data_IF_091062313114
#
_entry.id   IF_091062313114
#
_cell.length_a   1.000
_cell.length_b   1.000
_cell.length_c   1.000
_cell.angle_alpha   90.00
_cell.angle_beta   90.00
_cell.angle_gamma   90.00
#
_symmetry.space_group_name_H-M   'P 1'
#
loop_
_entity.id
_entity.type
_entity.pdbx_description
1 polymer ?
#
# COMPACT_ATOMS: atom_id res chain seq x y z
N UNK A 1 7.99 7.99 10.71
CA UNK A 1 9.28 6.96 9.82
C UNK A 1 10.29 8.37 9.64
N UNK A 2 11.22 7.88 9.34
CA UNK A 2 12.32 9.62 9.23
C UNK A 2 13.04 8.56 7.60
N UNK A 3 13.67 7.43 8.10
CA UNK A 3 14.27 6.82 7.20
C UNK A 3 13.42 5.56 6.40
N UNK A 4 13.22 5.75 5.10
CA UNK A 4 12.47 4.77 4.49
C UNK A 4 13.21 3.76 3.26
N UNK A 5 12.88 2.86 3.29
CA UNK A 5 13.20 2.40 1.95
C UNK A 5 12.05 1.86 0.96
N UNK A 6 12.23 1.80 -0.35
CA UNK A 6 11.22 1.31 -1.06
C UNK A 6 11.46 0.19 -2.19
N UNK A 7 10.12 -0.46 -2.30
CA UNK A 7 10.93 -1.66 -3.39
C UNK A 7 9.58 -1.81 -4.12
N UNK A 8 9.94 -1.46 -5.64
CA UNK A 8 8.89 -1.09 -6.32
C UNK A 8 8.35 -1.84 -7.94
N UNK A 9 7.65 -2.50 -8.05
CA UNK A 9 7.47 -2.88 -9.46
C UNK A 9 7.61 -2.06 -10.78
N UNK A 10 8.63 -2.60 -11.31
CA UNK A 10 9.20 -2.11 -12.40
C UNK A 10 8.08 -1.55 -13.50
N UNK A 11 7.13 -1.16 -13.59
CA UNK A 11 6.07 -1.42 -13.97
C UNK A 11 5.72 0.71 -13.86
N UNK A 12 4.60 0.98 -15.06
CA UNK A 12 4.38 2.64 -14.68
C UNK A 12 4.06 3.14 -13.47
N UNK A 13 2.99 2.41 -12.90
CA UNK A 13 1.94 2.31 -11.76
C UNK A 13 3.22 2.53 -10.75
N UNK A 14 4.09 1.30 -10.35
CA UNK A 14 5.28 0.97 -9.63
C UNK A 14 5.90 2.44 -9.75
N UNK A 15 6.58 2.72 -10.39
CA UNK A 15 7.56 3.76 -10.90
C UNK A 15 6.89 5.33 -10.06
N UNK A 16 5.61 5.71 -10.63
CA UNK A 16 5.08 6.64 -10.53
C UNK A 16 4.79 7.24 -8.86
N UNK A 17 4.25 5.60 -8.04
CA UNK A 17 4.13 5.51 -6.71
C UNK A 17 5.25 5.94 -6.18
N UNK A 18 6.43 4.99 -6.63
CA UNK A 18 7.37 5.35 -5.87
C UNK A 18 8.32 6.48 -6.05
N UNK A 19 8.23 7.40 -6.74
CA UNK A 19 8.87 8.33 -7.19
C UNK A 19 7.72 9.76 -6.16
N UNK A 20 6.85 9.37 -6.53
CA UNK A 20 5.67 10.31 -5.88
C UNK A 20 6.27 10.20 -4.00
N UNK A 21 6.15 8.78 -3.57
CA UNK A 21 6.57 8.46 -2.26
C UNK A 21 7.52 8.73 -1.57
N UNK A 22 8.28 9.08 -2.44
CA UNK A 22 10.04 9.14 -2.81
C UNK A 22 10.19 11.08 -2.37
N UNK A 23 9.43 11.87 -3.31
CA UNK A 23 9.51 13.25 -3.34
C UNK A 23 8.65 13.40 -2.03
N UNK A 24 7.45 13.25 -1.58
CA UNK A 24 6.64 13.53 -0.50
C UNK A 24 7.70 13.09 1.04
N UNK A 25 8.35 11.81 1.11
CA UNK A 25 9.20 12.12 2.54
C UNK A 25 10.23 12.65 2.61
N UNK A 26 11.22 13.35 1.51
CA UNK A 26 11.49 14.70 1.21
C UNK A 26 11.17 15.99 2.06
N UNK A 27 10.14 16.05 1.38
CA UNK A 27 9.21 17.56 1.85
C UNK A 27 8.92 17.13 3.02
N UNK A 28 8.83 16.05 3.48
CA UNK A 28 8.28 15.96 5.63
C UNK A 28 9.84 15.96 6.04
N UNK A 29 11.18 16.12 5.87
CA UNK A 29 12.54 16.03 6.49
C UNK A 29 12.98 14.52 6.27
N UNK A 30 12.17 13.71 6.25
CA UNK A 30 12.61 12.44 5.90
C UNK A 30 13.86 11.63 4.92
N UNK A 31 14.18 10.73 5.08
CA UNK A 31 15.15 10.03 4.23
C UNK A 31 14.71 9.15 3.83
N UNK A 32 15.17 8.84 2.46
CA UNK A 32 15.49 7.65 1.30
C UNK A 32 16.43 6.90 1.21
N UNK A 33 16.47 5.91 1.84
CA UNK A 33 17.63 5.34 2.32
C UNK A 33 18.62 4.47 0.56
N UNK A 34 17.16 3.65 0.19
CA UNK A 34 18.01 3.11 -1.46
C UNK A 34 16.03 3.28 -1.88
N UNK A 35 15.99 3.00 -3.59
CA UNK A 35 14.86 2.63 -4.21
C UNK A 35 14.99 2.06 -5.24
N UNK A 36 14.33 0.97 -5.31
CA UNK A 36 15.07 -0.27 -6.42
C UNK A 36 14.08 -0.86 -6.65
N UNK A 37 13.84 -1.16 -8.06
CA UNK A 37 12.62 -2.06 -8.85
C UNK A 37 13.31 -3.49 -8.56
N UNK A 38 12.02 -4.26 -8.84
CA UNK A 38 11.42 -5.26 -9.04
C UNK A 38 10.86 -5.95 -10.03
N UNK A 39 11.00 -7.26 -10.90
CA UNK A 39 10.09 -7.66 -11.92
C UNK A 39 8.86 -7.97 -11.81
N UNK A 40 7.65 -7.10 -11.74
CA UNK A 40 6.28 -7.93 -11.53
C UNK A 40 6.49 -9.27 -11.78
N UNK A 41 5.89 -9.90 -11.11
CA UNK A 41 5.32 -11.75 -11.55
C UNK A 41 6.87 -12.20 -10.92
N UNK A 42 7.72 -12.04 -10.11
CA UNK A 42 8.61 -12.71 -10.32
C UNK A 42 8.36 -13.42 -8.44
N UNK A 43 9.04 -14.72 -8.45
CA UNK A 43 8.81 -15.17 -7.33
C UNK A 43 10.25 -15.49 -6.41
N UNK A 44 11.27 -14.95 -7.03
CA UNK A 44 12.75 -14.71 -6.52
C UNK A 44 13.10 -12.89 -6.16
N UNK A 45 12.85 -12.61 -5.20
CA UNK A 45 13.44 -11.27 -4.90
C UNK A 45 15.03 -10.45 -3.82
N UNK A 46 15.68 -12.16 -3.93
CA UNK A 46 17.20 -12.12 -3.18
C UNK A 46 17.90 -11.24 -3.82
N UNK A 47 17.61 -11.03 -5.14
CA UNK A 47 18.60 -9.61 -6.01
C UNK A 47 18.21 -8.33 -5.43
N UNK A 48 17.22 -7.94 -5.34
CA UNK A 48 16.80 -6.64 -4.87
C UNK A 48 16.73 -6.44 -3.50
N UNK A 49 16.61 -7.41 -2.65
CA UNK A 49 17.04 -7.49 -1.25
C UNK A 49 18.32 -7.29 -0.79
N UNK A 50 19.14 -7.96 -1.99
CA UNK A 50 20.48 -7.68 -1.62
C UNK A 50 21.15 -6.55 -2.08
N UNK A 51 20.46 -5.61 -2.97
CA UNK A 51 20.96 -4.47 -3.06
C UNK A 51 20.50 -3.68 -2.44
N UNK A 52 19.17 -3.79 -1.37
CA UNK A 52 19.17 -2.80 -0.53
C UNK A 52 19.93 -3.14 0.81
N UNK A 53 19.93 -4.19 1.21
CA UNK A 53 20.70 -4.49 2.54
C UNK A 53 22.26 -3.90 2.25
N UNK A 54 22.55 -3.76 1.00
CA UNK A 54 24.36 -3.23 0.57
C UNK A 54 24.16 -1.77 0.38
N UNK A 55 23.00 -1.00 0.44
CA UNK A 55 23.19 0.18 0.17
C UNK A 55 23.33 0.78 1.73
N UNK A 56 21.95 0.02 2.48
CA UNK A 56 21.67 0.38 3.78
C UNK A 56 23.18 0.27 4.83
N UNK A 57 23.61 -0.61 4.52
CA UNK A 57 24.76 -1.10 5.50
C UNK A 57 25.59 -0.08 4.74
N UNK A 58 26.06 0.43 4.27
CA UNK A 58 26.83 1.90 3.67
C UNK A 58 26.64 2.69 4.42
N UNK A 59 25.23 3.05 5.05
CA UNK A 59 25.08 4.05 5.76
C UNK A 59 24.94 3.66 7.10
N UNK A 60 23.56 3.35 7.55
CA UNK A 60 22.96 3.50 8.98
C UNK A 60 22.93 1.22 9.59
N UNK A 61 22.54 0.85 8.25
CA UNK A 61 22.73 -0.94 8.29
C UNK A 61 23.85 -1.52 9.26
N UNK A 62 23.62 -2.64 10.08
CA UNK A 62 24.56 -2.95 10.95
C UNK A 62 24.47 -4.79 11.01
N UNK A 63 25.65 -5.31 10.90
CA UNK A 63 25.64 -6.74 10.54
C UNK A 63 26.83 -7.18 12.29
N UNK A 64 25.97 -7.79 13.04
CA UNK A 64 26.62 -8.71 14.02
C UNK A 64 26.47 -9.86 14.03
N UNK A 65 27.73 -10.40 14.85
CA UNK A 65 28.02 -11.69 14.63
C UNK A 65 27.54 -12.35 16.11
N UNK A 66 26.38 -13.12 15.58
CA UNK A 66 25.75 -13.94 17.02
C UNK A 66 26.07 -15.44 17.22
N UNK A 67 26.17 -15.39 18.31
CA UNK A 67 26.64 -17.29 18.21
C UNK A 67 24.67 -18.35 18.22
N UNK A 68 25.09 -18.91 17.02
CA UNK A 68 24.22 -20.45 16.73
C UNK A 68 24.10 -20.92 17.26
N UNK A 69 23.75 -21.23 18.43
CA UNK A 69 23.24 -22.26 19.75
C UNK A 69 21.96 -22.26 19.46
N UNK A 70 21.73 -23.69 18.88
CA UNK A 70 20.21 -23.90 18.78
C UNK A 70 19.59 -24.71 20.33
N UNK A 71 20.62 -24.45 21.51
CA UNK A 71 19.78 -24.62 22.55
C UNK A 71 19.26 -23.48 23.31
N UNK A 72 20.38 -21.99 22.64
CA UNK A 72 19.37 -20.61 23.39
C UNK A 72 18.23 -20.06 22.33
N UNK A 73 18.27 -20.46 20.63
CA UNK A 73 17.49 -19.78 19.61
C UNK A 73 15.80 -20.66 20.13
N UNK A 74 16.16 -21.89 20.15
CA UNK A 74 15.02 -22.69 19.88
C UNK A 74 14.37 -23.17 18.65
N UNK A 75 15.18 -22.68 17.50
CA UNK A 75 14.66 -23.34 16.01
C UNK A 75 15.96 -24.75 15.62
N UNK A 76 15.03 -25.56 15.88
CA UNK A 76 15.78 -27.15 15.29
C UNK A 76 16.03 -27.00 13.38
N UNK A 77 17.14 -26.04 12.94
CA UNK A 77 17.63 -26.66 11.88
C UNK A 77 18.90 -26.48 12.19
N UNK A 78 19.04 -27.95 11.47
CA UNK A 78 20.17 -28.93 10.91
C UNK A 78 21.32 -28.32 10.59
N UNK A 79 21.88 -26.99 11.26
CA UNK A 79 22.86 -26.10 11.17
C UNK A 79 24.17 -26.48 12.25
N UNK A 80 25.36 -26.56 11.21
CA UNK A 80 26.81 -26.67 12.54
C UNK A 80 26.93 -25.30 13.18
N UNK A 81 27.43 -25.53 14.54
CA UNK A 81 27.56 -24.60 15.55
C UNK A 81 28.27 -23.73 14.72
N UNK A 82 28.37 -22.53 14.87
CA UNK A 82 28.67 -21.28 13.75
C UNK A 82 28.49 -20.12 14.74
N UNK A 83 28.97 -19.21 13.97
CA UNK A 83 29.01 -17.75 13.91
C UNK A 83 27.16 -17.20 12.51
N UNK A 84 26.54 -16.82 13.21
CA UNK A 84 25.57 -15.97 11.92
C UNK A 84 25.56 -14.73 12.12
N UNK A 85 25.10 -14.00 10.95
CA UNK A 85 25.35 -12.45 10.92
C UNK A 85 24.19 -12.49 10.59
N UNK A 86 23.70 -11.21 11.93
CA UNK A 86 22.07 -10.52 12.06
C UNK A 86 22.09 -9.20 11.18
N UNK A 87 21.45 -9.26 10.64
CA UNK A 87 21.16 -8.37 9.98
C UNK A 87 20.39 -7.14 10.79
N UNK A 88 20.80 -5.96 10.83
CA UNK A 88 19.65 -5.19 11.37
C UNK A 88 19.55 -3.94 10.64
N UNK A 89 18.24 -3.68 9.96
CA UNK A 89 18.32 -2.38 9.31
C UNK A 89 18.32 -1.23 9.84
N UNK A 90 18.73 -0.35 9.15
CA UNK A 90 18.99 1.51 9.37
C UNK A 90 17.93 2.09 8.76
N UNK A 91 16.93 1.57 8.47
CA UNK A 91 15.11 2.48 8.09
C UNK A 91 14.20 1.94 8.82
N UNK A 92 13.32 2.45 9.06
CA UNK A 92 12.39 2.63 9.75
C UNK A 92 11.13 2.32 9.08
N UNK A 93 10.59 2.04 7.87
CA UNK A 93 10.13 1.24 7.14
C UNK A 93 10.22 0.80 5.71
N UNK A 94 9.72 0.04 5.37
CA UNK A 94 9.78 -0.13 3.39
C UNK A 94 8.44 -0.08 2.93
N UNK A 95 8.45 0.95 1.63
CA UNK A 95 6.98 1.02 0.92
C UNK A 95 7.08 0.09 -0.03
N UNK A 96 6.13 -1.05 -0.25
CA UNK A 96 6.16 -1.63 -1.47
C UNK A 96 4.98 -1.51 -2.10
N UNK A 97 4.83 -0.55 -3.44
CA UNK A 97 3.23 0.15 -4.12
C UNK A 97 3.14 -1.72 -4.98
N UNK A 98 3.08 -2.21 -4.80
CA UNK A 98 3.23 -3.67 -5.76
C UNK A 98 1.36 -4.32 -5.50
N UNK A 99 1.60 -5.60 -6.25
CA UNK A 99 0.36 -6.50 -6.61
C UNK A 99 0.17 -7.18 -4.90
N UNK A 100 -0.83 -7.51 -4.33
CA UNK A 100 -0.80 -8.41 -3.27
C UNK A 100 0.09 -9.58 -3.45
N UNK A 101 0.06 -9.97 -4.62
CA UNK A 101 0.76 -11.57 -4.26
C UNK A 101 2.24 -11.53 -4.60
N UNK A 102 2.92 -10.60 -5.50
CA UNK A 102 4.33 -10.12 -5.14
C UNK A 102 4.83 -9.33 -4.13
N UNK A 103 3.93 -8.52 -3.36
CA UNK A 103 4.13 -7.92 -2.15
C UNK A 103 4.10 -9.34 -0.51
N UNK A 104 3.10 -10.40 -0.92
CA UNK A 104 3.36 -11.05 -0.05
C UNK A 104 4.63 -12.26 0.09
N UNK A 105 4.62 -12.48 -1.08
CA UNK A 105 6.47 -12.94 -1.07
C UNK A 105 7.56 -12.89 -0.94
N UNK A 106 7.77 -10.97 -1.36
CA UNK A 106 8.76 -9.99 -0.95
C UNK A 106 8.74 -9.89 0.28
N UNK A 107 7.74 -9.83 0.99
CA UNK A 107 7.58 -9.75 2.54
C UNK A 107 7.88 -11.01 3.69
N UNK A 108 7.49 -11.90 2.86
CA UNK A 108 8.41 -13.38 3.37
C UNK A 108 9.63 -13.44 3.31
N UNK A 109 10.25 -12.88 1.83
CA UNK A 109 11.51 -13.03 1.78
C UNK A 109 12.30 -12.12 2.57
N UNK A 110 12.14 -10.75 2.83
CA UNK A 110 12.26 -9.85 3.49
C UNK A 110 12.56 -10.53 5.04
N UNK A 111 11.57 -11.00 5.62
CA UNK A 111 11.67 -12.05 7.08
C UNK A 111 12.92 -12.73 7.19
N UNK A 112 12.77 -13.38 5.77
CA UNK A 112 14.14 -14.52 5.56
C UNK A 112 15.44 -13.64 5.97
N UNK A 113 15.54 -12.64 5.10
CA UNK A 113 16.66 -12.20 5.61
C UNK A 113 17.60 -10.84 6.38
N UNK A 114 16.39 -11.24 7.99
CA UNK A 114 16.50 -10.58 8.85
C UNK A 114 15.78 -8.96 8.74
N UNK A 115 14.71 -8.80 7.46
CA UNK A 115 13.98 -7.42 7.49
C UNK A 115 13.15 -7.26 8.37
N UNK A 116 12.95 -7.00 9.40
CA UNK A 116 11.80 -7.02 10.23
C UNK A 116 10.93 -5.73 10.37
N UNK A 117 11.15 -5.01 9.59
CA UNK A 117 10.29 -3.42 10.01
C UNK A 117 9.03 -3.56 9.13
N UNK A 118 8.26 -2.33 9.56
CA UNK A 118 6.87 -1.93 8.90
C UNK A 118 6.93 -1.69 7.54
N UNK A 119 5.52 -2.67 7.19
CA UNK A 119 6.04 -2.16 5.72
C UNK A 119 4.75 -1.45 5.38
N UNK A 120 4.93 -0.58 4.04
CA UNK A 120 3.89 0.52 3.63
C UNK A 120 3.15 0.06 2.07
N UNK A 121 2.02 0.10 2.13
CA UNK A 121 1.56 -0.23 0.56
C UNK A 121 0.48 0.95 0.28
N UNK A 122 -0.12 0.55 -0.71
CA UNK A 122 -1.13 1.56 -1.84
C UNK A 122 -1.79 0.60 -1.84
N UNK A 123 -2.91 1.02 -2.99
CA UNK A 123 -4.07 0.29 -3.50
C UNK A 123 -3.98 -1.16 -3.94
N UNK A 124 -2.92 -1.33 -4.31
CA UNK A 124 -2.84 -3.20 -5.09
C UNK A 124 -2.85 -4.02 -3.48
N UNK A 125 -2.58 -3.65 -2.80
CA UNK A 125 -2.65 -4.02 -1.34
C UNK A 125 -4.46 -4.75 -0.93
N UNK A 126 -5.03 -4.07 -1.30
CA UNK A 126 -6.39 -4.12 -0.89
C UNK A 126 -7.52 -5.24 -1.68
N UNK A 127 -6.87 -6.27 -1.79
CA UNK A 127 -7.55 -8.08 -2.58
C UNK A 127 -8.07 -8.69 -1.61
N UNK A 128 -9.20 -9.14 -1.50
CA UNK A 128 -9.47 -10.41 -0.89
C UNK A 128 -8.60 -11.25 -0.13
N UNK A 129 -7.73 -11.73 -0.95
CA UNK A 129 -6.27 -12.98 -0.92
C UNK A 129 -5.49 -12.51 0.09
N UNK A 130 -4.99 -11.05 0.01
CA UNK A 130 -3.72 -10.30 0.37
C UNK A 130 -3.27 -11.08 1.85
N UNK A 131 -4.37 -11.02 2.98
CA UNK A 131 -3.89 -11.02 4.07
C UNK A 131 -3.81 -12.52 4.27
N UNK A 132 -4.45 -13.47 3.30
CA UNK A 132 -3.78 -15.19 3.55
C UNK A 132 -3.03 -15.33 2.88
N UNK A 133 -2.39 -14.66 1.31
CA UNK A 133 -1.71 -14.58 0.56
C UNK A 133 -0.07 -14.44 1.50
N UNK A 134 -0.01 -13.18 2.10
CA UNK A 134 1.00 -12.26 2.59
C UNK A 134 1.02 -12.95 4.19
N UNK A 135 0.57 -13.65 4.82
CA UNK A 135 0.58 -14.23 5.99
C UNK A 135 0.85 -13.45 6.90
N UNK A 136 1.91 -14.16 8.01
CA UNK A 136 2.26 -13.16 9.22
C UNK A 136 3.24 -12.19 8.77
N UNK A 137 3.74 -12.23 7.69
CA UNK A 137 5.09 -11.45 7.47
C UNK A 137 4.37 -10.03 7.12
N UNK A 138 3.27 -9.82 6.87
CA UNK A 138 2.84 -7.98 6.91
C UNK A 138 1.54 -8.01 8.15
N UNK A 139 1.66 -8.56 9.01
CA UNK A 139 1.02 -8.14 10.61
C UNK A 139 1.72 -6.66 10.69
N UNK A 140 0.82 -5.50 10.97
CA UNK A 140 0.77 -4.45 11.02
C UNK A 140 1.02 -3.77 10.05
N UNK A 141 1.01 -3.99 8.85
CA UNK A 141 1.98 -3.53 7.72
C UNK A 141 0.22 -2.48 7.71
N UNK A 142 0.86 -1.27 6.66
CA UNK A 142 -0.43 -0.38 6.55
C UNK A 142 -0.56 0.56 4.64
N UNK A 143 -1.44 -0.26 4.15
CA UNK A 143 -1.39 0.96 3.52
C UNK A 143 -2.96 2.10 2.96
N UNK A 144 -2.62 2.46 1.91
CA UNK A 144 -3.78 3.45 1.36
C UNK A 144 -4.31 3.10 0.14
N UNK A 145 -5.51 3.46 0.40
CA UNK A 145 -6.57 3.11 -0.60
C UNK A 145 -7.68 4.23 -1.00
N UNK A 146 -8.29 4.67 -2.35
CA UNK A 146 -9.73 5.30 -2.14
C UNK A 146 -10.89 4.96 -2.38
N UNK A 147 -10.60 3.68 -1.53
CA UNK A 147 -12.24 2.51 -1.15
C UNK A 147 -11.48 1.65 -0.15
N UNK A 148 -12.73 1.64 0.82
CA UNK A 148 -12.55 0.50 1.63
C UNK A 148 -14.04 0.07 2.05
N UNK A 149 -14.18 -1.07 1.01
CA UNK A 149 -15.59 -2.08 1.78
C UNK A 149 -16.13 -2.12 2.93
N UNK A 150 -15.24 -2.44 3.90
CA UNK A 150 -15.29 -2.57 5.09
C UNK A 150 -15.77 -0.82 6.31
N UNK A 151 -15.58 -0.24 5.29
CA UNK A 151 -15.40 1.09 6.06
C UNK A 151 -17.07 1.26 7.08
N UNK A 152 -17.11 2.27 8.26
CA UNK A 152 -18.01 1.88 8.89
C UNK A 152 -18.91 3.24 8.31
N UNK A 153 -18.39 4.07 7.29
CA UNK A 153 -19.29 5.41 6.63
C UNK A 153 -21.04 4.37 6.19
N UNK A 154 -21.69 5.03 6.78
CA UNK A 154 -23.59 4.28 6.15
C UNK A 154 -23.31 4.60 4.94
N UNK A 155 -22.55 5.92 4.12
CA UNK A 155 -22.79 5.76 2.71
C UNK A 155 -21.96 4.66 1.87
N UNK A 156 -21.08 4.16 2.31
CA UNK A 156 -20.06 2.94 1.61
C UNK A 156 -20.73 1.92 2.33
N UNK A 157 -21.22 1.55 3.50
CA UNK A 157 -22.40 0.42 3.40
C UNK A 157 -23.27 0.34 2.74
N UNK A 158 -24.10 1.19 2.61
CA UNK A 158 -25.63 1.39 1.29
C UNK A 158 -25.01 0.81 0.32
N UNK A 159 -23.48 1.47 -0.11
CA UNK A 159 -23.39 1.20 -1.50
C UNK A 159 -22.84 -0.68 -2.05
N UNK A 160 -22.15 -0.78 -0.73
CA UNK A 160 -21.73 -2.03 -0.86
C UNK A 160 -22.85 -2.78 -0.86
N UNK A 161 -23.62 -3.09 0.00
CA UNK A 161 -25.04 -4.01 -0.03
C UNK A 161 -25.89 -3.69 -0.86
N UNK A 162 -26.14 -2.66 -1.54
CA UNK A 162 -26.83 -3.21 -2.85
C UNK A 162 -25.74 -3.04 -4.13
N UNK A 163 -24.43 -3.19 -4.00
CA UNK A 163 -23.65 -3.95 -4.95
C UNK A 163 -23.59 -5.51 -4.44
N UNK A 164 -24.28 -5.77 -3.44
CA UNK A 164 -23.06 -7.66 -2.98
C UNK A 164 -24.98 -8.28 -3.67
N UNK A 165 -25.94 -7.24 -3.25
CA UNK A 165 -27.11 -7.88 -3.72
C UNK A 165 -27.33 -7.59 -4.94
N UNK A 166 -26.89 -7.28 -6.04
CA UNK A 166 -27.08 -6.91 -7.54
C UNK A 166 -26.15 -7.97 -8.04
N UNK A 167 -24.70 -7.98 -7.90
CA UNK A 167 -23.79 -8.13 -8.30
C UNK A 167 -22.96 -10.12 -7.75
N UNK A 168 -23.57 -10.07 -6.56
CA UNK A 168 -23.06 -11.04 -5.91
C UNK A 168 -21.65 -11.35 -5.46
N UNK A 169 -20.79 -9.82 -5.38
CA UNK A 169 -19.28 -9.84 -5.07
C UNK A 169 -19.53 -8.44 -4.35
N UNK A 170 -17.99 -8.58 -4.00
CA UNK A 170 -17.56 -6.99 -3.44
C UNK A 170 -16.94 -6.48 -3.79
N UNK A 171 -17.68 -4.97 -3.90
CA UNK A 171 -17.34 -3.91 -5.01
C UNK A 171 -15.80 -3.68 -5.18
N UNK A 172 -15.11 -3.48 -6.26
CA UNK A 172 -13.52 -3.17 -6.11
C UNK A 172 -13.25 -1.37 -5.78
N UNK A 173 -12.00 -1.20 -5.81
CA UNK A 173 -11.99 0.47 -5.93
C UNK A 173 -12.50 0.92 -7.55
N UNK A 174 -12.14 0.10 -8.36
CA UNK A 174 -13.00 0.68 -9.72
C UNK A 174 -14.03 0.75 -9.74
N UNK A 175 -15.09 -0.04 -9.40
CA UNK A 175 -16.20 -0.34 -9.16
C UNK A 175 -17.30 1.25 -8.44
N UNK A 176 -16.86 1.41 -7.02
CA UNK A 176 -16.74 2.19 -6.59
C UNK A 176 -16.09 3.61 -7.10
N UNK A 177 -15.50 3.78 -7.38
CA UNK A 177 -15.19 5.29 -8.48
C UNK A 177 -15.60 5.30 -9.83
N UNK A 178 -16.70 4.29 -10.77
CA UNK A 178 -17.33 3.73 -11.64
C UNK A 178 -19.09 4.87 -10.95
N UNK A 179 -19.43 4.50 -9.70
CA UNK A 179 -20.57 4.44 -9.23
C UNK A 179 -20.19 6.04 -8.54
N UNK A 180 -19.26 6.46 -8.25
CA UNK A 180 -19.08 7.93 -7.92
C UNK A 180 -19.12 9.03 -9.26
N UNK A 181 -18.59 8.44 -10.10
CA UNK A 181 -18.60 9.21 -11.71
C UNK A 181 -19.83 9.06 -12.03
N UNK A 182 -20.55 7.93 -12.43
CA UNK A 182 -22.23 8.26 -12.55
C UNK A 182 -23.03 8.73 -11.54
N UNK A 183 -22.59 8.83 -10.57
CA UNK A 183 -23.61 9.64 -9.09
C UNK A 183 -23.44 11.43 -9.94
N UNK A 184 -21.57 12.07 -9.83
CA UNK A 184 -21.74 12.76 -9.78
C UNK A 184 -22.00 13.48 -11.13
N UNK A 185 -22.59 12.80 -11.95
CA UNK A 185 -23.00 13.08 -13.53
C UNK A 185 -24.37 13.19 -13.30
N UNK A 186 -24.81 12.81 -12.82
CA UNK A 186 -26.14 12.38 -12.34
C UNK A 186 -26.75 13.88 -12.09
N UNK A 187 -25.90 13.95 -10.95
CA UNK A 187 -26.28 15.50 -9.87
C UNK A 187 -25.81 16.70 -10.50
N UNK A 188 -25.02 16.40 -11.60
CA UNK A 188 -24.88 17.93 -12.32
C UNK A 188 -25.58 18.33 -13.24
N UNK A 189 -26.55 17.01 -14.31
CA UNK A 189 -27.59 17.05 -14.96
C UNK A 189 -28.84 17.53 -14.19
N UNK A 190 -29.03 17.08 -13.23
CA UNK A 190 -30.41 17.56 -12.20
C UNK A 190 -29.91 18.94 -12.06
N UNK A 191 -28.95 19.41 -11.88
CA UNK A 191 -28.62 21.15 -11.44
C UNK A 191 -28.94 22.11 -12.93
N UNK A 192 -29.26 21.32 -13.92
CA UNK A 192 -29.68 22.22 -15.27
C UNK A 192 -28.16 21.57 -16.56
N UNK A 193 -27.11 21.04 -15.86
CA UNK A 193 -26.23 20.86 -17.07
C UNK A 193 -26.59 20.02 -18.35
N UNK A 194 -26.77 20.32 -19.07
CA UNK A 194 -27.20 19.86 -20.35
C UNK A 194 -26.13 19.32 -21.41
N UNK A 195 -25.16 19.64 -21.14
CA UNK A 195 -23.85 19.50 -21.63
C UNK A 195 -22.33 19.20 -21.60
N UNK A 196 -21.28 18.45 -21.77
CA UNK A 196 -19.98 17.39 -21.27
C UNK A 196 -19.31 19.26 -20.32
N UNK A 197 -19.59 20.44 -21.16
CA UNK A 197 -18.99 21.65 -20.62
C UNK A 197 -19.07 21.97 -19.21
N UNK A 198 -21.11 21.94 -19.42
CA UNK A 198 -21.74 22.26 -18.44
C UNK A 198 -21.88 21.54 -17.13
N UNK A 199 -21.09 20.46 -17.48
CA UNK A 199 -20.80 19.17 -16.16
C UNK A 199 -19.35 19.40 -15.73
N UNK A 200 -18.76 19.44 -16.30
CA UNK A 200 -17.27 19.72 -16.24
C UNK A 200 -17.02 20.98 -15.05
N UNK A 201 -18.08 22.18 -15.27
CA UNK A 201 -18.20 23.81 -15.18
C UNK A 201 -18.78 23.53 -13.40
N UNK A 202 -19.75 22.75 -13.14
CA UNK A 202 -20.44 22.30 -12.58
C UNK A 202 -19.77 21.79 -11.76
N UNK A 203 -18.86 20.32 -11.92
CA UNK A 203 -18.11 19.83 -11.35
C UNK A 203 -16.91 20.81 -10.46
N UNK A 204 -16.33 21.42 -11.28
CA UNK A 204 -15.15 22.26 -10.90
C UNK A 204 -15.71 23.42 -10.09
N UNK A 205 -16.64 23.95 -9.96
CA UNK A 205 -17.00 24.73 -8.87
C UNK A 205 -17.77 24.01 -7.53
N UNK A 206 -18.02 23.10 -7.48
CA UNK A 206 -17.70 22.01 -6.40
C UNK A 206 -17.12 21.50 -5.20
N UNK A 207 -16.93 22.11 -3.93
CA UNK A 207 -16.06 21.69 -2.62
C UNK A 207 -16.48 20.34 -2.52
N UNK A 208 -17.84 20.46 -1.69
CA UNK A 208 -18.06 19.23 -1.48
C UNK A 208 -19.16 17.61 -2.09
N UNK A 209 -18.69 17.73 -3.14
CA UNK A 209 -18.93 16.36 -3.63
C UNK A 209 -19.78 15.71 -2.81
N UNK A 210 -20.16 14.88 -2.91
CA UNK A 210 -20.64 13.77 -1.88
C UNK A 210 -20.20 12.80 -2.75
N UNK A 211 -18.98 11.94 -2.47
CA UNK A 211 -18.57 10.67 -3.30
C UNK A 211 -18.42 9.70 -1.45
N UNK A 212 -17.84 8.19 -2.42
CA UNK A 212 -18.25 7.28 -1.36
C UNK A 212 -16.77 7.47 -0.03
N UNK A 213 -16.03 8.31 -0.65
CA UNK A 213 -14.83 8.52 -0.04
C UNK A 213 -15.04 9.93 1.41
N UNK A 214 -16.08 10.24 0.83
CA UNK A 214 -16.59 11.48 1.88
C UNK A 214 -16.67 12.72 0.58
N UNK A 215 -16.82 13.68 1.24
CA UNK A 215 -16.67 15.02 0.60
C UNK A 215 -15.73 15.33 -0.09
N UNK A 216 -15.61 15.84 -1.65
CA UNK A 216 -14.66 15.73 -2.25
C UNK A 216 -14.98 17.10 -3.15
N UNK A 217 -13.27 17.46 -4.32
CA UNK A 217 -13.30 18.46 -5.26
C UNK A 217 -12.36 18.37 -6.18
N UNK A 218 -12.51 18.99 -7.43
CA UNK A 218 -11.80 19.11 -8.40
C UNK A 218 -10.77 20.28 -8.02
N UNK A 219 -9.69 19.86 -8.18
CA UNK A 219 -8.23 20.72 -8.20
C UNK A 219 -8.96 21.69 -9.69
N UNK A 220 -7.97 22.82 -10.35
CA UNK A 220 -7.74 23.93 -11.53
C UNK A 220 -7.65 22.17 -12.55
N UNK A 221 -6.63 21.73 -12.35
CA UNK A 221 -6.08 20.75 -13.17
C UNK A 221 -6.57 19.57 -13.74
N UNK A 222 -7.84 19.65 -13.21
CA UNK A 222 -8.85 18.25 -12.93
C UNK A 222 -8.79 17.12 -12.31
N UNK A 223 -8.03 17.54 -11.35
CA UNK A 223 -7.35 15.93 -10.57
C UNK A 223 -9.01 16.46 -9.27
N UNK A 224 -8.84 15.36 -9.19
CA UNK A 224 -10.30 15.01 -7.84
C UNK A 224 -9.48 14.93 -6.39
N UNK A 225 -9.67 16.13 -6.01
CA UNK A 225 -9.39 15.97 -4.53
C UNK A 225 -9.86 15.18 -3.33
N UNK A 226 -9.59 14.05 -2.61
CA UNK A 226 -10.49 13.26 -2.25
C UNK A 226 -9.94 12.78 -0.76
N UNK A 227 -10.72 12.19 0.29
CA UNK A 227 -10.01 11.67 1.46
C UNK A 227 -9.68 10.00 0.74
N UNK A 228 -8.57 9.49 1.25
CA UNK A 228 -7.97 8.11 0.90
C UNK A 228 -8.65 7.72 2.72
N UNK A 229 -8.19 6.21 2.17
CA UNK A 229 -8.68 5.28 3.58
C UNK A 229 -7.13 4.78 3.92
N UNK A 230 -6.85 4.86 5.24
CA UNK A 230 -5.51 3.94 5.58
C UNK A 230 -6.01 2.69 6.22
N UNK A 231 -5.48 1.92 5.92
CA UNK A 231 -6.03 0.18 6.08
C UNK A 231 -4.98 -0.17 6.78
N UNK A 232 -4.93 -1.02 7.79
CA UNK A 232 -4.15 -1.87 9.08
C UNK A 232 -4.26 -2.93 8.22
N UNK A 233 -3.19 -3.87 8.07
CA UNK A 233 -3.56 -5.79 7.96
C UNK A 233 -2.98 -6.11 9.87
N UNK A 234 -4.39 -6.53 10.16
CA UNK A 234 -4.52 -7.10 11.72
C UNK A 234 -5.15 -8.14 11.96
N UNK A 235 -4.88 -9.25 11.99
CA UNK A 235 -4.80 -10.81 12.75
C UNK A 235 -5.20 -11.09 11.29
N UNK A 236 -4.52 -10.90 9.99
CA UNK A 236 -5.26 -11.43 8.78
C UNK A 236 -6.06 -11.05 8.38
N UNK A 237 -6.97 -9.54 9.12
CA UNK A 237 -7.69 -8.40 8.50
C UNK A 237 -7.38 -7.36 7.72
N UNK A 238 -8.29 -6.69 7.08
CA UNK A 238 -8.05 -5.22 7.05
C UNK A 238 -9.41 -4.76 8.23
N UNK A 239 -8.32 -4.01 9.05
CA UNK A 239 -9.41 -2.93 9.18
C UNK A 239 -8.82 -1.73 9.50
N UNK A 240 -9.51 -0.05 9.29
CA UNK A 240 -9.42 1.21 8.83
C UNK A 240 -8.65 1.26 10.33
N UNK A 241 -7.40 2.20 9.94
CA UNK A 241 -6.75 2.93 10.43
C UNK A 241 -7.11 4.66 10.88
N UNK A 242 -7.36 4.72 12.28
CA UNK A 242 -8.12 5.55 12.68
C UNK A 242 -6.88 7.06 13.49
#
# INVERSE_FOLDING_TARGET
YKRVAILYPDTAYGRDLARLFAQEIRQQDGELIVSEPYKEGDSDFRAVIGKLKAEDLKKYGVEVQVDNDPAKTGIRQGGKKGKRLLYSPGFDAVFIPGRSLDVGLLAAQLAFFDIAVPLLGANGWNQPDFARVADRTVEGGVFADGFFAESSSPVVQEFVERYRKRFQATPSLFAAQGYDAARLAVEAIKRGATTGEGVRDFLMMQHDLPTLSGPSGFSPDGTLNRRVFLIQVKQGKFVPLD
#
